data_IF_735281547253
#
_entry.id   IF_735281547253
#
_cell.length_a   1.000
_cell.length_b   1.000
_cell.length_c   1.000
_cell.angle_alpha   90.00
_cell.angle_beta   90.00
_cell.angle_gamma   90.00
#
_symmetry.space_group_name_H-M   'P 1'
#
loop_
_entity.id
_entity.type
_entity.pdbx_description
1 polymer ?
#
# COMPACT_ATOMS: atom_id res chain seq x y z
N UNK A 1 -8.83 -10.25 -20.85
CA UNK A 1 -10.16 -9.76 -19.63
C UNK A 1 -9.32 -9.56 -18.00
N UNK A 2 -9.04 -8.31 -17.77
CA UNK A 2 -9.72 -7.52 -17.19
C UNK A 2 -10.41 -8.15 -15.85
N UNK A 3 -9.54 -7.98 -15.09
CA UNK A 3 -9.40 -8.25 -13.63
C UNK A 3 -8.56 -7.35 -12.83
N UNK A 4 -8.98 -5.83 -12.86
CA UNK A 4 -8.64 -5.17 -11.66
C UNK A 4 -8.49 -5.60 -9.71
N UNK A 5 -7.68 -6.03 -9.54
CA UNK A 5 -7.20 -6.62 -7.98
C UNK A 5 -6.85 -5.81 -6.81
N UNK A 6 -7.69 -5.79 -5.76
CA UNK A 6 -7.66 -4.56 -5.03
C UNK A 6 -5.85 -4.28 -4.32
N UNK A 7 -5.48 -2.89 -4.34
CA UNK A 7 -4.47 -2.39 -4.15
C UNK A 7 -4.93 -2.63 -2.42
N UNK A 8 -4.25 -3.05 -1.55
CA UNK A 8 -4.56 -2.70 -0.27
C UNK A 8 -4.78 -4.19 1.28
N UNK A 9 -3.84 -3.68 2.49
CA UNK A 9 -4.47 -4.21 3.73
C UNK A 9 -3.26 -3.84 4.48
N UNK A 10 -3.02 -3.02 5.69
CA UNK A 10 -2.28 -2.76 6.37
C UNK A 10 -3.09 -1.81 7.68
N UNK A 11 -3.21 -2.03 9.10
CA UNK A 11 -3.47 -1.93 10.24
C UNK A 11 -2.87 -0.80 10.48
N UNK A 12 -1.81 -1.58 10.49
CA UNK A 12 -0.52 -0.02 11.00
C UNK A 12 -0.12 1.26 10.99
N UNK A 13 -0.59 1.40 9.68
CA UNK A 13 -0.75 2.86 9.57
C UNK A 13 -1.04 3.66 10.49
N UNK A 14 -2.17 3.80 11.24
CA UNK A 14 -2.62 4.55 12.21
C UNK A 14 -1.89 4.58 13.83
N UNK A 15 -0.74 4.45 13.84
CA UNK A 15 -0.03 4.16 15.15
C UNK A 15 0.72 5.52 15.14
N UNK A 16 0.65 6.78 13.80
CA UNK A 16 1.76 7.78 14.23
C UNK A 16 0.87 9.26 13.72
N UNK A 17 -0.29 9.24 14.98
CA UNK A 17 -1.10 10.40 15.23
C UNK A 17 -2.00 10.18 16.32
N UNK A 18 -0.78 10.12 17.27
CA UNK A 18 -1.32 9.86 18.77
C UNK A 18 -1.23 11.08 19.44
N UNK A 19 -2.12 12.41 19.03
CA UNK A 19 -2.72 13.01 20.19
C UNK A 19 -4.02 13.91 20.04
N UNK A 20 -4.84 13.26 20.36
CA UNK A 20 -6.44 13.98 19.20
C UNK A 20 -7.15 12.97 20.44
N UNK A 21 -7.67 12.99 21.68
CA UNK A 21 -9.20 12.22 21.90
C UNK A 21 -10.57 12.35 21.27
N UNK A 22 -10.50 11.95 20.50
CA UNK A 22 -11.84 11.08 19.89
C UNK A 22 -11.27 10.68 18.27
N UNK A 23 -10.35 9.03 18.91
CA UNK A 23 -9.99 8.06 17.74
C UNK A 23 -11.21 7.47 17.54
N UNK A 24 -12.08 7.70 16.60
CA UNK A 24 -12.75 6.45 16.06
C UNK A 24 -11.42 5.74 15.29
N UNK A 25 -11.76 4.36 15.47
CA UNK A 25 -10.77 3.27 14.75
C UNK A 25 -11.98 3.31 13.19
N UNK A 26 -10.37 4.33 11.89
CA UNK A 26 -11.44 4.09 11.01
C UNK A 26 -10.65 3.22 10.31
N UNK A 27 -11.68 2.22 9.84
CA UNK A 27 -11.06 0.90 8.92
C UNK A 27 -11.85 1.01 7.16
N UNK A 28 -10.72 0.12 6.50
CA UNK A 28 -11.30 0.12 5.25
C UNK A 28 -10.29 -0.05 4.45
N UNK A 29 -10.88 -0.07 2.65
CA UNK A 29 -10.10 0.31 1.64
C UNK A 29 -9.63 1.95 0.96
N UNK A 30 -11.02 2.64 1.88
CA UNK A 30 -10.84 4.44 2.27
C UNK A 30 -9.99 5.00 2.68
N UNK A 31 -9.80 4.28 4.00
CA UNK A 31 -8.54 4.64 5.08
C UNK A 31 -7.15 4.55 4.18
N UNK A 32 -7.23 3.29 3.40
CA UNK A 32 -5.58 3.48 3.26
C UNK A 32 -5.60 3.98 1.58
N UNK A 33 -6.88 4.11 0.97
CA UNK A 33 -6.37 5.10 -0.48
C UNK A 33 -5.51 6.32 -0.16
N UNK A 34 -6.14 7.45 0.44
CA UNK A 34 -5.15 8.59 1.07
C UNK A 34 -4.13 8.43 1.66
N UNK A 35 -4.02 7.32 2.59
CA UNK A 35 -2.01 6.72 2.82
C UNK A 35 -1.34 6.19 2.02
N UNK A 36 -1.69 5.60 0.95
CA UNK A 36 -1.20 5.59 -0.37
C UNK A 36 -0.33 6.83 -1.01
N UNK A 37 -1.46 7.57 -1.09
CA UNK A 37 -1.65 8.69 -2.14
C UNK A 37 -0.18 9.44 -1.04
N UNK A 38 -0.27 9.69 -0.18
CA UNK A 38 0.59 10.28 1.13
C UNK A 38 2.05 9.89 0.51
N UNK A 39 2.20 9.12 0.94
CA UNK A 39 3.45 7.89 0.88
C UNK A 39 4.31 8.37 -0.85
N UNK A 40 3.46 8.62 -1.81
CA UNK A 40 4.08 8.72 -3.35
C UNK A 40 4.22 10.12 -3.18
N UNK A 41 3.60 10.93 -2.41
CA UNK A 41 3.45 12.44 -3.12
C UNK A 41 4.45 12.74 -1.94
N UNK A 42 5.17 12.16 -1.10
CA UNK A 42 6.33 13.15 -0.13
C UNK A 42 7.55 11.81 -0.89
N UNK A 43 7.44 10.96 -1.54
CA UNK A 43 8.80 10.34 -2.48
C UNK A 43 8.93 11.58 -3.57
N UNK A 44 7.77 11.89 -4.27
CA UNK A 44 7.95 12.64 -4.87
C UNK A 44 8.19 14.35 -5.17
N UNK A 45 7.95 14.57 -3.73
CA UNK A 45 8.40 15.82 -3.03
C UNK A 45 10.54 15.77 -2.61
N UNK A 46 10.59 14.82 -2.10
CA UNK A 46 12.22 14.32 -2.34
C UNK A 46 12.92 14.23 -3.99
N UNK A 47 12.30 13.50 -4.69
CA UNK A 47 12.74 13.67 -5.60
C UNK A 47 12.97 14.90 -6.83
N UNK A 48 12.03 15.45 -6.59
CA UNK A 48 12.16 16.83 -6.90
C UNK A 48 13.15 17.99 -6.29
N UNK A 49 13.45 17.55 -4.65
CA UNK A 49 14.54 18.51 -3.72
C UNK A 49 16.20 18.20 -4.78
N UNK A 50 15.74 16.75 -5.09
CA UNK A 50 16.83 16.40 -5.62
C UNK A 50 17.34 16.36 -7.25
N UNK A 51 16.83 17.44 -7.44
CA UNK A 51 16.11 17.09 -9.07
C UNK A 51 16.21 16.73 -10.11
N UNK A 52 15.39 15.33 -9.89
CA UNK A 52 14.77 14.39 -9.90
C UNK A 52 13.16 14.60 -10.42
N UNK A 53 12.82 13.94 -11.94
CA UNK A 53 11.44 13.68 -12.42
C UNK A 53 10.89 13.04 -10.95
N UNK A 54 9.30 13.34 -11.06
CA UNK A 54 8.40 12.29 -10.65
C UNK A 54 7.75 11.10 -10.42
N UNK A 55 7.78 10.23 -9.98
CA UNK A 55 7.14 9.04 -10.42
C UNK A 55 6.09 9.09 -11.69
N UNK A 56 6.55 8.55 -12.34
CA UNK A 56 4.91 8.74 -13.11
C UNK A 56 4.09 7.53 -12.87
N UNK A 57 3.78 6.44 -13.70
CA UNK A 57 2.93 5.19 -13.62
C UNK A 57 3.59 3.81 -12.93
N UNK A 58 2.97 4.27 -11.40
CA UNK A 58 3.38 3.35 -10.61
C UNK A 58 3.34 2.33 -10.54
N UNK A 59 2.40 1.42 -11.32
CA UNK A 59 2.20 -0.02 -11.27
C UNK A 59 3.50 -0.78 -12.35
N UNK A 60 3.86 0.42 -13.25
CA UNK A 60 5.25 -0.61 -13.69
C UNK A 60 6.18 -0.21 -13.07
N UNK A 61 6.38 0.74 -12.12
CA UNK A 61 7.54 1.30 -11.46
C UNK A 61 7.55 -0.11 -10.26
N UNK A 62 6.48 -0.41 -9.56
CA UNK A 62 6.41 -1.51 -8.10
C UNK A 62 6.62 -2.87 -8.57
N UNK A 63 6.41 -2.82 -10.30
CA UNK A 63 6.34 -4.40 -10.48
C UNK A 63 7.76 -4.39 -10.82
N UNK A 64 8.92 -3.66 -11.71
CA UNK A 64 10.11 -3.64 -11.76
C UNK A 64 11.40 -3.11 -10.84
N UNK A 65 11.04 -2.24 -10.57
CA UNK A 65 12.16 -1.50 -9.41
C UNK A 65 12.08 -1.07 -7.59
N UNK A 66 10.72 -1.29 -7.38
CA UNK A 66 10.00 -1.16 -5.99
C UNK A 66 9.63 -2.49 -5.43
N UNK A 67 9.85 -3.65 -5.99
CA UNK A 67 9.33 -5.01 -5.60
C UNK A 67 9.43 -5.36 -4.39
N UNK A 68 10.92 -5.28 -3.60
CA UNK A 68 11.57 -5.05 -2.53
C UNK A 68 10.69 -4.15 -1.69
N UNK A 69 9.88 -3.28 -1.87
CA UNK A 69 9.85 -1.98 -1.31
C UNK A 69 7.69 -2.28 -0.78
N UNK A 70 7.48 -3.47 -1.19
CA UNK A 70 6.33 -4.17 -1.17
C UNK A 70 6.39 -5.10 -0.39
N UNK A 71 5.71 -5.26 1.30
CA UNK A 71 6.03 -6.64 1.74
C UNK A 71 4.15 -7.81 1.57
N UNK A 72 4.46 -8.67 1.57
CA UNK A 72 3.69 -9.88 0.61
C UNK A 72 2.98 -9.85 2.12
N UNK A 73 1.47 -10.15 2.29
CA UNK A 73 0.77 -10.64 2.98
C UNK A 73 0.07 -12.06 2.54
N UNK A 74 0.75 -13.07 2.95
CA UNK A 74 0.71 -14.36 2.95
C UNK A 74 -0.50 -15.33 3.59
N UNK A 75 -1.39 -14.69 4.53
CA UNK A 75 -2.46 -15.39 5.73
C UNK A 75 -3.67 -14.42 5.73
N UNK A 76 -4.45 -15.16 5.42
CA UNK A 76 -6.28 -14.96 5.91
C UNK A 76 -7.07 -14.98 4.41
N UNK A 77 -7.76 -13.76 4.82
CA UNK A 77 -9.03 -14.14 3.55
C UNK A 77 -9.99 -13.06 3.61
N UNK A 78 -10.50 -12.55 2.19
CA UNK A 78 -11.64 -11.11 2.07
C UNK A 78 -12.58 -12.02 2.59
N UNK A 79 -13.43 -12.50 3.68
CA UNK A 79 -14.29 -12.74 4.09
C UNK A 79 -15.41 -11.68 3.37
N UNK A 80 -16.70 -12.08 3.10
CA UNK A 80 -17.56 -11.17 3.06
C UNK A 80 -19.14 -11.77 3.27
N UNK A 81 -19.96 -11.52 4.29
CA UNK A 81 -21.05 -11.74 4.53
C UNK A 81 -21.59 -13.28 5.03
N UNK A 82 -20.28 -13.71 5.86
CA UNK A 82 -20.23 -15.66 6.12
C UNK A 82 -19.72 -16.23 5.01
N UNK A 83 -19.01 -15.73 3.94
CA UNK A 83 -18.41 -16.57 2.77
C UNK A 83 -16.96 -16.30 2.71
N UNK A 84 -15.93 -17.26 2.78
CA UNK A 84 -14.51 -17.33 2.78
C UNK A 84 -14.39 -16.78 1.15
N UNK A 85 -13.80 -15.63 0.99
CA UNK A 85 -13.91 -14.96 -0.02
C UNK A 85 -11.77 -16.08 -0.58
N UNK A 86 -11.85 -15.13 -1.20
CA UNK A 86 -9.99 -15.35 -1.96
C UNK A 86 -9.05 -15.45 -0.63
N UNK A 87 -8.44 -16.81 -0.63
CA UNK A 87 -7.06 -16.88 0.23
C UNK A 87 -6.10 -15.98 -0.07
N UNK A 88 -5.43 -15.16 0.81
CA UNK A 88 -3.61 -14.15 0.72
C UNK A 88 -2.71 -15.35 0.72
N UNK A 89 -1.73 -15.51 -0.65
CA UNK A 89 -0.54 -16.17 -0.98
C UNK A 89 0.38 -15.60 -0.77
N UNK A 90 1.61 -16.12 -1.05
CA UNK A 90 2.66 -15.70 -1.72
C UNK A 90 2.57 -15.33 -3.09
N UNK A 91 3.24 -14.00 -3.09
CA UNK A 91 2.81 -13.39 -4.59
C UNK A 91 2.15 -12.10 -4.61
N UNK A 92 1.49 -12.14 -5.61
CA UNK A 92 0.25 -11.59 -5.97
C UNK A 92 -1.04 -12.36 -5.34
N UNK A 93 -2.00 -11.66 -4.75
CA UNK A 93 -3.26 -12.38 -4.59
C UNK A 93 -4.42 -11.52 -4.57
N UNK A 94 -5.67 -11.72 -4.58
CA UNK A 94 -6.67 -11.17 -4.59
C UNK A 94 -7.58 -10.78 -3.48
N UNK A 95 -6.79 -10.80 -2.21
CA UNK A 95 -7.34 -10.87 -1.11
C UNK A 95 -6.66 -8.84 -0.96
N UNK A 96 -5.01 -9.23 -1.15
CA UNK A 96 -4.32 -8.21 -0.40
C UNK A 96 -3.25 -7.54 -1.73
N UNK A 97 -3.36 -8.18 -3.19
CA UNK A 97 -2.57 -7.63 -4.40
C UNK A 97 -1.39 -8.20 -4.32
N UNK A 98 -0.33 -6.77 -4.10
CA UNK A 98 0.87 -7.32 -3.54
C UNK A 98 1.45 -6.96 -2.21
N UNK A 99 0.61 -6.79 -1.85
CA UNK A 99 0.24 -6.57 -0.15
C UNK A 99 0.44 -4.98 -0.22
N UNK A 100 1.69 -4.51 1.15
CA UNK A 100 1.24 -2.76 1.17
C UNK A 100 3.14 -2.48 1.51
N UNK A 101 3.02 -0.54 1.13
CA UNK A 101 4.45 -0.33 1.18
C UNK A 101 4.83 0.13 1.98
N UNK A 102 6.38 -0.62 2.06
CA UNK A 102 7.24 0.05 3.15
C UNK A 102 7.81 1.02 2.99
N UNK A 103 7.35 2.28 3.85
CA UNK A 103 8.25 3.37 2.85
C UNK A 103 9.90 3.82 2.86
N UNK A 104 10.12 2.98 3.95
CA UNK A 104 11.54 3.30 4.20
C UNK A 104 12.17 2.65 3.19
N UNK A 105 11.91 1.32 2.75
CA UNK A 105 12.79 0.48 1.88
C UNK A 105 11.79 1.11 0.19
N UNK A 106 10.90 2.13 0.10
CA UNK A 106 10.62 2.53 -0.99
C UNK A 106 10.89 3.91 -1.50
N UNK A 107 11.69 4.59 -0.27
CA UNK A 107 12.41 5.58 -0.05
C UNK A 107 13.89 5.40 -0.47
N UNK A 108 14.01 4.16 -0.43
CA UNK A 108 15.81 3.65 -0.48
C UNK A 108 15.42 2.98 -2.14
N UNK A 109 14.89 2.60 -2.41
CA UNK A 109 14.67 2.13 -3.73
C UNK A 109 14.43 3.16 -5.13
N UNK A 110 13.59 4.11 -4.75
CA UNK A 110 13.11 5.23 -5.44
C UNK A 110 13.13 6.68 -5.27
N UNK A 111 14.09 7.08 -3.80
CA UNK A 111 14.13 8.65 -3.69
C UNK A 111 15.07 9.11 -4.38
#
# INVERSE_FOLDING_TARGET
>A
MGATVPMLVDIRMLRWLENITILSQVYGTSALSPSWAVMIALINGYRISEGKSTLGFLKRLLRRSARSALNDITTGHNHARGTYGYPAVTGWDPTTGLGFLNFAKLRKALG
#
